data_IF_440470897632
#
_entry.id   IF_440470897632
#
_cell.length_a   1.000
_cell.length_b   1.000
_cell.length_c   1.000
_cell.angle_alpha   90.00
_cell.angle_beta   90.00
_cell.angle_gamma   90.00
#
_symmetry.space_group_name_H-M   'P 1'
#
loop_
_entity.id
_entity.type
_entity.pdbx_description
1 polymer ?
#
# COMPACT_ATOMS: atom_id res chain seq x y z
N UNK A 1 -73.79 -47.18 -16.60
CA UNK A 1 -73.10 -49.07 -16.67
C UNK A 1 -71.33 -48.36 -16.10
N UNK A 2 -71.59 -48.33 -14.83
CA UNK A 2 -70.88 -49.94 -13.79
C UNK A 2 -69.19 -50.24 -14.14
N UNK A 3 -68.40 -50.00 -13.44
CA UNK A 3 -68.26 -50.62 -12.25
C UNK A 3 -67.10 -50.16 -11.50
N UNK A 4 -66.70 -49.12 -10.24
CA UNK A 4 -66.94 -50.16 -9.03
C UNK A 4 -65.78 -50.45 -8.47
N UNK A 5 -64.49 -50.55 -7.71
CA UNK A 5 -64.32 -51.31 -7.07
C UNK A 5 -62.85 -50.89 -6.14
N UNK A 6 -62.34 -49.98 -5.25
CA UNK A 6 -62.42 -50.38 -3.52
C UNK A 6 -61.47 -51.62 -3.35
N UNK A 7 -61.51 -51.08 -1.88
CA UNK A 7 -60.76 -51.99 -0.32
C UNK A 7 -59.55 -51.87 -0.63
N UNK A 8 -58.17 -51.15 0.34
CA UNK A 8 -58.58 -51.23 1.59
C UNK A 8 -57.47 -52.20 2.62
N UNK A 9 -56.08 -51.80 3.30
CA UNK A 9 -56.65 -52.55 4.89
C UNK A 9 -55.09 -51.84 5.09
N UNK A 10 -55.01 -51.09 6.12
CA UNK A 10 -54.46 -50.81 7.95
C UNK A 10 -54.14 -52.16 8.09
N UNK A 11 -52.91 -51.66 9.16
CA UNK A 11 -52.43 -52.41 10.35
C UNK A 11 -52.16 -51.94 11.21
N UNK A 12 -52.08 -51.60 12.15
CA UNK A 12 -51.46 -51.02 13.33
C UNK A 12 -51.22 -52.01 14.41
N UNK A 13 -50.20 -51.72 15.03
CA UNK A 13 -49.84 -52.22 17.09
C UNK A 13 -47.99 -52.22 17.06
N UNK A 14 -47.73 -51.52 17.67
CA UNK A 14 -48.00 -51.13 19.20
C UNK A 14 -47.59 -52.68 19.95
N UNK A 15 -46.89 -52.59 20.80
CA UNK A 15 -45.57 -51.55 22.11
C UNK A 15 -44.60 -52.41 22.82
N UNK A 16 -43.75 -52.16 22.89
CA UNK A 16 -42.90 -52.38 24.86
C UNK A 16 -41.82 -51.51 24.62
N UNK A 17 -41.48 -50.57 25.37
CA UNK A 17 -41.46 -50.27 26.88
C UNK A 17 -40.92 -51.15 28.04
N UNK A 18 -39.48 -50.38 28.15
CA UNK A 18 -39.07 -49.76 29.70
C UNK A 18 -37.89 -51.08 30.46
N UNK A 19 -37.43 -50.61 31.22
CA UNK A 19 -36.60 -49.58 31.67
C UNK A 19 -35.73 -49.49 32.75
N UNK A 20 -34.77 -48.79 33.27
CA UNK A 20 -33.87 -48.62 34.43
C UNK A 20 -32.79 -48.55 34.20
N UNK A 21 -31.77 -47.25 34.45
CA UNK A 21 -31.45 -46.60 35.51
C UNK A 21 -30.86 -47.15 36.76
N UNK A 22 -29.47 -46.71 37.77
CA UNK A 22 -28.85 -46.54 38.32
C UNK A 22 -27.34 -45.80 38.22
N UNK A 23 -27.21 -44.77 38.74
CA UNK A 23 -26.83 -44.12 40.11
C UNK A 23 -25.25 -44.03 40.47
N UNK A 24 -24.88 -43.27 40.16
CA UNK A 24 -23.63 -43.03 41.59
C UNK A 24 -23.35 -41.02 41.27
N UNK A 25 -23.27 -40.68 42.37
CA UNK A 25 -23.16 -39.66 43.39
C UNK A 25 -21.24 -39.35 44.19
N UNK A 26 -21.09 -38.82 43.43
CA UNK A 26 -19.75 -38.52 44.72
C UNK A 26 -19.68 -36.83 44.42
N UNK A 27 -19.75 -36.08 45.95
CA UNK A 27 -19.48 -35.21 46.45
C UNK A 27 -17.64 -34.48 46.63
N UNK A 28 -17.26 -33.66 45.77
CA UNK A 28 -16.94 -32.65 46.88
C UNK A 28 -16.26 -30.89 46.36
N UNK A 29 -16.21 -30.38 47.39
CA UNK A 29 -16.00 -29.09 47.39
C UNK A 29 -15.66 -28.11 46.21
N UNK A 30 -16.38 -27.16 46.43
CA UNK A 30 -15.58 -25.83 46.26
C UNK A 30 -14.71 -25.06 47.08
N UNK A 31 -13.69 -23.86 46.77
CA UNK A 31 -13.69 -22.42 47.67
C UNK A 31 -14.19 -21.22 46.67
N UNK A 32 -14.94 -20.46 47.56
CA UNK A 32 -15.66 -19.46 47.15
C UNK A 32 -14.07 -18.18 46.61
N UNK A 33 -14.28 -17.37 45.80
CA UNK A 33 -13.70 -15.99 45.41
C UNK A 33 -14.46 -15.25 45.40
N UNK A 34 -14.39 -13.58 45.46
CA UNK A 34 -15.09 -12.75 45.27
C UNK A 34 -15.96 -11.97 44.04
N UNK A 35 -16.54 -11.29 43.85
CA UNK A 35 -17.10 -10.89 42.52
C UNK A 35 -16.83 -9.54 42.56
N UNK A 36 -17.48 -8.91 40.75
CA UNK A 36 -17.34 -7.67 40.15
C UNK A 36 -16.22 -7.43 39.27
N UNK A 37 -16.20 -6.92 38.09
CA UNK A 37 -17.47 -6.36 37.69
C UNK A 37 -16.49 -5.21 36.78
N UNK A 38 -17.00 -4.96 35.61
CA UNK A 38 -16.03 -3.59 35.21
C UNK A 38 -16.17 -2.28 35.28
N UNK A 39 -14.75 -1.24 35.58
CA UNK A 39 -15.68 -0.01 35.88
C UNK A 39 -16.50 0.17 34.70
N UNK A 40 -17.51 1.24 35.14
CA UNK A 40 -18.60 2.37 34.68
C UNK A 40 -17.99 2.98 34.87
N UNK A 41 -18.08 4.26 33.38
CA UNK A 41 -17.74 5.51 32.97
C UNK A 41 -17.18 6.76 33.86
N UNK A 42 -17.30 7.70 33.40
CA UNK A 42 -16.51 8.87 33.43
C UNK A 42 -16.95 9.63 34.32
N UNK A 43 -16.36 10.50 35.32
CA UNK A 43 -16.90 11.43 36.36
C UNK A 43 -17.26 12.59 35.88
N UNK A 44 -18.93 13.14 36.22
CA UNK A 44 -19.12 14.44 35.83
C UNK A 44 -18.75 15.17 37.12
N UNK A 45 -18.65 16.81 37.02
CA UNK A 45 -18.73 17.79 37.85
C UNK A 45 -17.26 18.49 38.01
N UNK A 46 -16.49 19.24 37.37
CA UNK A 46 -16.05 20.16 37.65
C UNK A 46 -15.62 21.58 35.90
N UNK A 47 -15.77 22.59 36.61
CA UNK A 47 -16.60 23.83 35.42
C UNK A 47 -16.26 24.33 34.24
N UNK A 48 -16.88 24.75 33.65
CA UNK A 48 -17.57 25.42 32.43
C UNK A 48 -15.89 26.94 32.69
N UNK A 49 -15.28 27.28 31.66
CA UNK A 49 -14.80 28.32 31.37
C UNK A 49 -13.76 28.72 32.22
N UNK A 50 -12.55 28.53 30.94
CA UNK A 50 -11.74 30.07 30.77
C UNK A 50 -10.49 30.04 29.77
N UNK A 51 -10.14 30.94 29.09
CA UNK A 51 -9.12 30.45 27.99
C UNK A 51 -7.85 30.59 28.14
N UNK A 52 -6.69 30.00 27.64
CA UNK A 52 -5.25 29.91 27.85
C UNK A 52 -4.57 29.53 26.46
N UNK A 53 -3.86 30.45 25.28
CA UNK A 53 -3.24 31.82 25.82
C UNK A 53 -2.63 32.10 25.32
N UNK A 54 -2.47 33.33 25.01
CA UNK A 54 -1.95 34.57 24.38
C UNK A 54 -0.64 34.62 24.87
N UNK A 55 0.63 34.25 23.76
CA UNK A 55 1.79 34.97 24.41
C UNK A 55 1.80 36.13 24.12
N UNK A 56 2.40 37.14 25.06
CA UNK A 56 2.12 38.87 24.78
C UNK A 56 4.01 38.76 24.39
N UNK A 57 3.63 39.37 22.89
CA UNK A 57 4.79 40.26 22.55
C UNK A 57 5.61 40.02 21.22
N UNK A 58 5.44 40.24 20.10
CA UNK A 58 5.57 40.88 19.00
C UNK A 58 4.49 41.34 18.24
N UNK A 59 4.45 42.76 17.99
CA UNK A 59 3.82 43.22 17.02
C UNK A 59 5.04 43.53 16.12
N UNK A 60 4.40 43.28 14.80
CA UNK A 60 5.06 43.27 13.83
C UNK A 60 4.17 43.50 12.87
N UNK A 61 3.42 44.41 11.98
CA UNK A 61 2.90 44.65 10.65
C UNK A 61 3.84 44.27 9.25
N UNK A 62 3.91 42.87 8.50
CA UNK A 62 4.12 43.26 7.32
C UNK A 62 3.61 42.29 6.62
N UNK A 63 3.32 42.36 5.35
CA UNK A 63 2.57 42.15 4.43
C UNK A 63 4.06 40.91 3.74
N UNK A 64 3.83 39.92 3.32
CA UNK A 64 5.02 39.43 2.62
C UNK A 64 5.16 40.13 0.95
N UNK A 65 6.46 40.22 0.62
CA UNK A 65 6.91 40.44 -0.50
C UNK A 65 6.40 40.00 -1.48
N UNK A 66 5.47 40.41 -2.03
CA UNK A 66 5.06 39.88 -3.79
C UNK A 66 6.62 40.13 -4.85
N UNK A 67 6.36 38.49 -4.87
CA UNK A 67 7.81 38.65 -5.89
C UNK A 67 6.96 39.40 -7.55
N UNK A 68 7.99 40.33 -7.78
CA UNK A 68 8.09 41.14 -9.51
C UNK A 68 8.23 39.82 -10.77
N UNK A 69 7.26 39.68 -11.56
CA UNK A 69 7.89 39.18 -13.04
C UNK A 69 8.70 39.25 -13.68
N UNK A 70 9.82 38.41 -13.50
CA UNK A 70 10.60 38.63 -14.76
C UNK A 70 10.45 38.07 -15.75
N UNK A 71 10.92 38.80 -16.99
CA UNK A 71 10.86 38.58 -18.07
C UNK A 71 11.55 37.15 -18.53
N UNK A 72 10.54 36.02 -19.71
CA UNK A 72 11.78 34.84 -19.95
C UNK A 72 12.89 34.96 -20.45
N UNK A 73 13.84 34.65 -19.96
CA UNK A 73 15.06 34.03 -20.72
C UNK A 73 14.64 32.88 -21.82
N UNK A 74 14.67 33.38 -23.27
CA UNK A 74 15.23 32.15 -24.19
C UNK A 74 16.11 31.17 -24.15
N UNK A 75 15.58 29.89 -24.16
CA UNK A 75 16.85 29.04 -24.39
C UNK A 75 16.89 28.86 -25.53
N UNK A 76 17.89 28.76 -25.70
CA UNK A 76 18.68 28.76 -27.41
C UNK A 76 19.09 27.52 -27.16
N UNK A 77 18.65 26.27 -27.91
CA UNK A 77 19.22 25.54 -28.45
C UNK A 77 20.05 25.25 -29.38
N UNK A 78 21.06 24.98 -28.28
CA UNK A 78 22.47 24.62 -29.19
C UNK A 78 22.86 23.13 -29.57
N UNK A 79 22.21 22.89 -30.24
CA UNK A 79 22.85 20.89 -31.02
C UNK A 79 24.19 21.21 -31.40
N UNK A 80 24.94 20.55 -30.86
CA UNK A 80 26.18 19.44 -31.20
C UNK A 80 26.69 18.35 -30.65
N UNK A 81 26.36 17.40 -31.31
CA UNK A 81 27.61 16.29 -31.64
C UNK A 81 28.52 16.04 -31.44
N UNK A 82 28.73 15.55 -29.98
CA UNK A 82 30.13 15.08 -29.89
C UNK A 82 30.27 13.27 -29.58
N UNK A 83 31.50 13.19 -30.74
CA UNK A 83 31.44 11.48 -30.96
C UNK A 83 32.00 10.96 -29.62
N UNK A 84 31.82 10.06 -29.17
CA UNK A 84 32.36 9.22 -28.15
C UNK A 84 34.06 8.04 -28.87
N UNK A 85 35.00 8.39 -28.62
CA UNK A 85 36.12 7.94 -29.09
C UNK A 85 36.83 6.92 -27.85
N UNK A 86 36.44 5.54 -28.08
CA UNK A 86 36.94 4.39 -27.31
C UNK A 86 38.36 4.13 -27.72
N UNK A 87 39.27 4.43 -26.62
CA UNK A 87 40.60 3.87 -26.13
C UNK A 87 41.00 3.00 -24.66
N UNK A 88 41.43 2.00 -25.34
CA UNK A 88 41.66 0.89 -24.08
C UNK A 88 43.03 1.56 -23.13
N UNK A 89 42.80 1.42 -21.89
CA UNK A 89 43.97 1.28 -21.16
C UNK A 89 44.25 0.35 -20.12
N UNK A 90 45.47 -0.18 -20.39
CA UNK A 90 45.52 -1.78 -19.61
C UNK A 90 45.97 -1.59 -17.86
N UNK A 91 45.37 -2.84 -17.45
CA UNK A 91 45.69 -3.02 -15.84
C UNK A 91 47.72 -2.74 -15.77
N UNK A 92 47.55 -2.58 -14.51
CA UNK A 92 49.43 -2.30 -13.51
C UNK A 92 49.06 -2.70 -12.29
N UNK A 93 49.47 -4.12 -12.44
CA UNK A 93 50.13 -4.96 -11.19
C UNK A 93 50.50 -4.00 -10.05
N UNK A 94 50.32 -3.91 -8.93
CA UNK A 94 51.12 -3.03 -7.43
C UNK A 94 51.73 -4.52 -6.98
N UNK A 95 53.33 -4.76 -6.28
CA UNK A 95 53.73 -5.77 -5.83
C UNK A 95 53.47 -5.03 -4.17
N UNK A 96 53.50 -6.25 -3.53
CA UNK A 96 53.61 -6.53 -1.86
C UNK A 96 54.73 -5.98 -1.68
N UNK A 97 55.24 -5.63 -0.51
CA UNK A 97 55.98 -5.48 -0.02
C UNK A 97 56.03 -5.62 1.34
N UNK A 98 55.90 -6.32 2.45
CA UNK A 98 56.46 -6.39 3.91
C UNK A 98 58.08 -5.97 4.11
N UNK A 99 58.07 -5.00 5.09
CA UNK A 99 59.18 -5.43 6.06
C UNK A 99 59.27 -4.33 7.37
N UNK A 100 59.56 -4.72 8.71
CA UNK A 100 59.30 -4.30 9.99
C UNK A 100 60.04 -3.34 10.17
N UNK A 101 59.21 -2.22 11.06
CA UNK A 101 60.32 -1.21 12.12
C UNK A 101 59.59 -0.91 13.48
N UNK A 102 60.68 -0.66 14.37
CA UNK A 102 60.51 -1.18 15.46
C UNK A 102 59.14 -0.20 16.63
N UNK A 103 58.68 -0.49 17.48
CA UNK A 103 58.17 -0.10 18.69
C UNK A 103 59.03 0.62 19.46
N UNK A 104 58.63 2.05 19.46
CA UNK A 104 59.17 3.08 20.66
C UNK A 104 58.06 3.75 21.45
N UNK A 105 58.09 4.10 22.94
CA UNK A 105 56.93 4.21 23.67
C UNK A 105 57.85 5.62 24.34
N UNK A 106 57.46 6.95 24.08
CA UNK A 106 57.42 7.76 24.71
C UNK A 106 56.48 9.46 24.84
N UNK A 107 55.91 9.35 25.50
CA UNK A 107 54.69 10.28 25.67
C UNK A 107 55.11 11.97 25.24
N UNK A 108 54.60 13.04 24.64
CA UNK A 108 55.06 14.55 24.97
C UNK A 108 53.96 14.92 25.48
N UNK A 109 54.67 15.75 26.68
CA UNK A 109 53.38 16.60 27.56
C UNK A 109 53.29 18.27 26.93
N UNK A 110 52.20 18.29 26.67
CA UNK A 110 51.94 19.83 26.16
C UNK A 110 52.16 20.75 27.05
N UNK A 111 53.11 21.76 26.84
CA UNK A 111 53.42 23.44 27.26
C UNK A 111 52.52 23.91 26.62
N UNK A 112 50.98 24.70 27.37
CA UNK A 112 50.56 25.76 26.92
C UNK A 112 50.77 26.88 26.64
N UNK A 113 51.12 27.40 26.00
CA UNK A 113 51.53 29.23 25.56
C UNK A 113 49.90 29.86 25.50
N UNK A 114 50.11 30.55 27.06
CA UNK A 114 48.85 31.18 26.72
C UNK A 114 48.58 33.02 26.29
N UNK A 115 49.99 33.03 25.95
CA UNK A 115 50.22 34.46 25.42
C UNK A 115 49.81 34.71 23.78
N UNK A 116 49.33 33.91 22.82
CA UNK A 116 49.28 33.84 21.76
C UNK A 116 47.50 34.10 21.09
N UNK A 117 46.78 33.40 21.78
CA UNK A 117 45.67 33.49 21.26
C UNK A 117 44.64 34.57 20.91
N UNK A 118 45.06 36.37 21.13
CA UNK A 118 44.38 37.04 21.44
C UNK A 118 44.47 37.68 20.37
N UNK A 119 45.60 37.27 19.37
CA UNK A 119 45.75 37.98 17.85
C UNK A 119 45.25 38.03 16.90
N UNK A 120 45.09 37.01 16.85
CA UNK A 120 44.47 35.92 15.30
C UNK A 120 42.90 35.98 14.99
N UNK A 121 42.12 35.86 15.98
CA UNK A 121 40.68 36.03 15.95
C UNK A 121 39.79 36.76 14.93
N UNK A 122 40.62 38.00 14.15
CA UNK A 122 39.71 38.94 13.26
C UNK A 122 40.66 38.68 12.04
N UNK A 123 41.41 37.81 11.55
CA UNK A 123 41.70 37.38 10.59
C UNK A 123 41.56 36.05 9.47
N UNK A 124 40.31 35.81 9.79
CA UNK A 124 39.41 34.50 9.22
C UNK A 124 38.36 35.74 7.75
N UNK A 125 39.16 35.26 6.94
CA UNK A 125 38.41 36.26 5.82
C UNK A 125 37.17 35.77 5.57
N UNK A 126 35.89 36.51 5.28
CA UNK A 126 34.90 35.99 4.50
C UNK A 126 34.88 35.08 3.38
N UNK A 127 36.21 35.24 2.70
CA UNK A 127 36.52 34.03 1.66
C UNK A 127 36.42 32.44 2.11
N UNK A 128 37.38 32.42 3.29
CA UNK A 128 37.34 31.49 3.96
C UNK A 128 36.64 31.11 4.19
N UNK A 129 35.47 31.09 4.53
CA UNK A 129 33.91 30.81 5.03
C UNK A 129 33.60 30.08 4.11
N UNK A 130 33.59 31.21 2.73
CA UNK A 130 32.79 31.29 1.29
C UNK A 130 33.69 29.60 0.97
N UNK A 131 35.08 29.26 1.06
CA UNK A 131 35.76 28.03 0.80
C UNK A 131 35.18 26.68 1.28
N UNK A 132 34.84 27.05 2.73
CA UNK A 132 34.40 26.01 3.67
C UNK A 132 33.01 25.44 3.24
N UNK A 133 31.94 26.48 3.64
CA UNK A 133 30.79 26.05 2.63
C UNK A 133 30.99 25.52 1.38
N UNK A 134 31.52 26.13 0.49
CA UNK A 134 31.84 25.36 -0.76
C UNK A 134 32.05 23.74 -0.28
N UNK A 135 33.36 23.40 0.25
CA UNK A 135 33.94 22.17 -0.05
C UNK A 135 32.92 21.23 0.72
N UNK A 136 31.79 22.11 1.80
CA UNK A 136 30.84 21.69 2.52
C UNK A 136 29.72 21.20 1.76
N UNK A 137 29.13 21.93 1.01
CA UNK A 137 28.38 21.48 -0.34
C UNK A 137 28.72 20.47 -1.17
N UNK A 138 30.07 20.64 -1.53
CA UNK A 138 30.41 19.56 -2.66
C UNK A 138 30.46 18.20 -1.75
N UNK A 139 30.74 17.95 -0.27
CA UNK A 139 30.85 16.72 -0.02
C UNK A 139 29.00 16.82 0.50
N UNK A 140 28.01 17.30 0.64
CA UNK A 140 26.62 17.18 0.98
C UNK A 140 26.26 16.51 -0.58
N UNK A 141 26.98 17.29 -1.50
CA UNK A 141 26.05 16.64 -2.91
C UNK A 141 26.73 15.27 -3.54
N UNK A 142 28.34 15.14 -3.37
CA UNK A 142 28.44 13.81 -3.35
C UNK A 142 27.97 12.68 -2.48
N UNK A 143 27.92 12.91 -1.42
CA UNK A 143 27.00 12.10 -0.09
C UNK A 143 25.64 11.71 -0.99
N UNK A 144 24.96 12.28 -1.44
CA UNK A 144 23.65 12.52 -2.06
C UNK A 144 23.14 11.90 -3.05
N UNK A 145 24.76 11.80 -4.45
CA UNK A 145 24.70 11.04 -5.22
C UNK A 145 24.96 9.76 -4.95
N UNK A 146 25.85 9.23 -3.91
CA UNK A 146 26.42 8.25 -3.83
C UNK A 146 24.74 7.39 -2.54
N UNK A 147 24.34 8.41 -1.97
CA UNK A 147 23.29 7.88 -1.19
C UNK A 147 22.07 7.52 -2.28
N UNK A 148 21.79 7.88 -3.64
CA UNK A 148 20.65 8.04 -4.30
C UNK A 148 21.28 6.94 -5.17
N UNK A 149 22.97 6.47 -5.37
CA UNK A 149 23.18 5.51 -6.15
C UNK A 149 22.60 3.67 -5.33
N UNK A 150 22.70 3.90 -4.13
CA UNK A 150 22.58 2.66 -3.16
C UNK A 150 21.25 2.39 -2.72
N UNK A 151 20.37 3.54 -3.03
CA UNK A 151 18.55 3.69 -3.35
C UNK A 151 18.55 3.23 -4.64
N UNK A 152 18.76 3.17 -5.33
CA UNK A 152 18.54 2.86 -6.63
C UNK A 152 19.01 1.04 -6.67
N UNK A 153 20.24 0.99 -6.51
CA UNK A 153 20.70 -0.48 -6.33
C UNK A 153 19.63 -1.44 -5.96
N UNK A 154 19.56 -0.82 -4.22
CA UNK A 154 18.47 -1.73 -3.67
C UNK A 154 17.09 -1.47 -4.34
N UNK A 155 16.31 -0.39 -5.01
CA UNK A 155 15.26 -0.28 -5.42
C UNK A 155 15.43 -1.53 -6.99
N UNK A 156 16.35 -1.56 -7.65
CA UNK A 156 16.28 -2.51 -8.80
C UNK A 156 16.83 -3.59 -9.10
N UNK A 157 16.81 -4.08 -8.03
CA UNK A 157 17.32 -5.47 -7.98
C UNK A 157 16.85 -6.72 -8.62
N UNK A 158 17.68 -7.06 -9.60
CA UNK A 158 17.01 -7.87 -10.85
C UNK A 158 16.69 -8.89 -10.42
N UNK A 159 14.82 -9.20 -10.40
CA UNK A 159 14.33 -10.32 -9.71
C UNK A 159 14.10 -11.21 -10.76
N UNK A 160 14.84 -12.29 -10.16
CA UNK A 160 14.13 -13.87 -10.91
C UNK A 160 13.23 -14.50 -10.97
N UNK A 161 13.11 -14.62 -12.26
CA UNK A 161 11.45 -15.98 -13.03
C UNK A 161 11.54 -16.36 -12.04
N UNK A 162 9.86 -16.95 -11.79
CA UNK A 162 9.83 -17.96 -11.64
C UNK A 162 9.23 -19.10 -11.79
N UNK A 163 9.79 -20.08 -12.01
CA UNK A 163 9.15 -21.34 -12.40
C UNK A 163 7.73 -22.42 -11.66
N UNK A 164 6.76 -22.24 -12.35
CA UNK A 164 5.68 -23.29 -12.01
C UNK A 164 5.10 -24.49 -12.85
N UNK A 165 4.60 -25.31 -12.41
CA UNK A 165 4.49 -26.29 -13.19
C UNK A 165 3.84 -26.24 -14.24
N UNK A 166 4.68 -26.20 -15.73
CA UNK A 166 3.90 -25.95 -16.77
C UNK A 166 3.72 -24.23 -16.87
N UNK A 167 4.36 -23.29 -16.45
CA UNK A 167 4.10 -22.13 -17.09
C UNK A 167 5.36 -20.99 -16.11
N UNK A 168 6.00 -20.31 -16.91
CA UNK A 168 7.16 -19.04 -16.30
C UNK A 168 7.13 -17.96 -15.99
N UNK A 169 6.94 -17.81 -14.94
CA UNK A 169 6.61 -16.03 -14.78
C UNK A 169 7.75 -15.30 -15.07
N UNK A 170 7.59 -14.80 -16.30
CA UNK A 170 9.36 -13.68 -16.55
C UNK A 170 9.32 -12.72 -15.81
N UNK A 171 10.81 -12.53 -15.57
CA UNK A 171 11.68 -11.51 -14.62
C UNK A 171 10.80 -10.47 -14.78
N UNK A 172 10.36 -9.73 -16.03
CA UNK A 172 9.66 -8.55 -16.11
C UNK A 172 8.32 -8.22 -15.57
N UNK A 173 7.64 -9.48 -15.31
CA UNK A 173 6.39 -9.17 -14.44
C UNK A 173 6.09 -9.42 -13.51
N UNK A 174 7.41 -10.15 -12.84
CA UNK A 174 7.81 -10.15 -11.05
C UNK A 174 8.19 -8.35 -10.75
N UNK A 175 9.33 -8.09 -12.03
CA UNK A 175 9.85 -6.68 -11.30
C UNK A 175 8.12 -5.60 -11.65
N UNK A 176 7.09 -5.87 -12.31
CA UNK A 176 6.02 -5.19 -12.39
C UNK A 176 5.60 -5.13 -10.80
N UNK A 177 5.26 -6.25 -10.03
CA UNK A 177 4.59 -6.43 -8.97
C UNK A 177 5.48 -5.51 -8.20
N UNK A 178 6.37 -5.95 -8.19
CA UNK A 178 7.82 -4.56 -7.14
C UNK A 178 7.29 -3.55 -7.10
N UNK A 179 7.36 -3.39 -8.63
CA UNK A 179 7.50 -1.87 -8.81
C UNK A 179 5.95 -1.48 -8.33
N UNK A 180 5.14 -1.99 -8.78
CA UNK A 180 3.77 -1.26 -8.38
C UNK A 180 3.20 -1.39 -7.16
N UNK A 181 3.50 -2.32 -6.62
CA UNK A 181 3.54 -2.42 -4.96
C UNK A 181 4.21 -1.46 -4.21
N UNK A 182 5.59 -0.56 -4.74
CA UNK A 182 6.08 0.58 -4.22
C UNK A 182 5.37 1.56 -4.46
N UNK A 183 5.28 1.44 -5.54
CA UNK A 183 4.00 2.74 -6.09
C UNK A 183 2.90 2.71 -5.12
N UNK A 184 2.30 1.94 -4.85
CA UNK A 184 0.92 2.06 -3.74
C UNK A 184 1.19 2.33 -2.18
N UNK A 185 2.38 1.58 -1.78
CA UNK A 185 2.74 2.02 -0.61
C UNK A 185 3.07 3.49 -0.30
N UNK A 186 4.00 4.02 -1.37
CA UNK A 186 4.46 5.82 -1.85
C UNK A 186 3.42 6.40 -1.65
N UNK A 187 2.38 6.18 -2.49
CA UNK A 187 1.28 6.80 -2.49
C UNK A 187 0.43 6.55 -1.15
N UNK A 188 0.19 5.90 -0.02
CA UNK A 188 -0.32 5.98 0.72
C UNK A 188 -1.89 4.77 0.69
N UNK A 189 -1.75 4.08 -0.49
CA UNK A 189 -3.03 3.57 -0.62
C UNK A 189 -2.92 2.13 0.21
N UNK A 190 -2.12 1.27 0.19
CA UNK A 190 -1.64 0.31 1.36
C UNK A 190 -0.61 0.47 2.45
N UNK A 191 -0.89 -0.14 3.17
CA UNK A 191 -0.41 -0.50 4.78
C UNK A 191 0.06 -1.83 5.20
N UNK A 192 1.00 -2.18 5.54
CA UNK A 192 1.91 -3.61 6.05
C UNK A 192 1.26 -4.57 5.06
N UNK A 193 0.97 -5.70 5.61
CA UNK A 193 0.61 -6.45 4.53
C UNK A 193 -1.13 -6.65 4.22
N UNK A 194 -1.94 -5.52 4.33
CA UNK A 194 -3.36 -4.91 3.64
C UNK A 194 -3.40 -4.83 2.24
N UNK A 195 -3.92 -5.83 1.48
CA UNK A 195 -4.26 -5.32 -0.01
C UNK A 195 -3.54 -6.55 -1.10
N UNK A 196 -4.32 -6.70 -2.10
CA UNK A 196 -3.80 -7.88 -3.27
C UNK A 196 -3.52 -7.12 -4.88
N UNK A 197 -2.82 -7.55 -5.51
CA UNK A 197 -2.03 -7.44 -6.49
C UNK A 197 -2.43 -8.33 -7.83
N UNK A 198 -3.01 -8.37 -8.96
CA UNK A 198 -2.97 -9.52 -10.09
C UNK A 198 -3.21 -8.61 -11.12
N UNK A 199 -2.75 -9.61 -11.94
CA UNK A 199 -2.72 -9.80 -13.67
C UNK A 199 -3.12 -10.56 -14.26
N UNK A 200 -3.47 -10.23 -15.38
CA UNK A 200 -3.86 -11.36 -16.54
C UNK A 200 -2.46 -11.72 -17.20
N UNK A 201 -1.82 -12.97 -17.51
CA UNK A 201 -0.57 -13.44 -18.11
C UNK A 201 -0.71 -12.86 -19.96
N UNK A 202 -0.18 -12.30 -20.28
CA UNK A 202 0.17 -11.75 -21.62
C UNK A 202 0.40 -12.76 -22.92
N UNK A 203 1.33 -13.66 -22.30
CA UNK A 203 2.23 -15.03 -22.85
C UNK A 203 1.36 -15.77 -22.92
N UNK A 204 0.90 -16.60 -22.03
CA UNK A 204 0.04 -17.46 -21.20
C UNK A 204 -1.45 -17.21 -21.33
N UNK A 205 -2.47 -17.96 -22.18
CA UNK A 205 -3.98 -17.58 -21.83
C UNK A 205 -4.50 -18.05 -21.00
N UNK A 206 -5.38 -17.54 -20.11
CA UNK A 206 -5.93 -18.06 -19.00
C UNK A 206 -4.87 -18.37 -17.42
N UNK A 207 -3.76 -17.77 -17.85
CA UNK A 207 -2.80 -17.55 -16.46
C UNK A 207 -3.16 -16.46 -16.12
N UNK A 208 -3.12 -16.43 -14.92
CA UNK A 208 -3.25 -15.30 -13.81
C UNK A 208 -2.12 -15.30 -12.72
N UNK A 209 -1.45 -14.18 -12.47
CA UNK A 209 -0.32 -13.63 -11.54
C UNK A 209 -1.02 -12.99 -10.35
N UNK A 210 -0.47 -13.34 -8.75
CA UNK A 210 -1.39 -12.69 -8.11
C UNK A 210 -0.31 -12.69 -7.06
N UNK A 211 -0.61 -12.02 -5.99
CA UNK A 211 0.01 -11.80 -4.46
C UNK A 211 -0.24 -12.73 -4.00
N UNK A 212 0.53 -13.27 -3.02
CA UNK A 212 0.06 -13.99 -1.84
C UNK A 212 -0.70 -13.37 -0.72
N UNK A 213 -1.61 -14.14 0.00
CA UNK A 213 -2.45 -13.39 1.41
C UNK A 213 -1.18 -13.29 2.17
N UNK A 214 -1.29 -11.69 2.79
CA UNK A 214 -0.32 -11.10 3.77
C UNK A 214 0.78 -10.94 2.97
N UNK A 215 1.11 -10.46 1.66
CA UNK A 215 2.18 -9.72 1.15
C UNK A 215 2.39 -8.62 1.51
N UNK A 216 3.64 -8.02 1.58
CA UNK A 216 3.93 -6.76 2.11
C UNK A 216 3.93 -6.19 0.74
N UNK A 217 3.22 -5.31 0.51
CA UNK A 217 2.85 -4.98 -1.31
C UNK A 217 4.08 -3.78 -1.42
N UNK A 218 4.98 -3.00 -0.65
CA UNK A 218 6.34 -2.33 -0.93
C UNK A 218 7.32 -2.78 -0.86
N UNK A 219 7.35 -3.68 -0.43
CA UNK A 219 8.62 -4.74 -0.24
C UNK A 219 8.46 -6.70 -1.00
N UNK A 220 7.55 -6.46 -1.75
CA UNK A 220 7.07 -7.35 -2.63
C UNK A 220 8.67 -8.04 -3.40
N UNK A 221 8.71 -9.42 -3.82
CA UNK A 221 10.11 -10.24 -4.19
C UNK A 221 9.56 -11.15 -4.95
N UNK A 222 9.77 -12.40 -5.61
CA UNK A 222 9.60 -13.23 -6.31
C UNK A 222 8.54 -14.19 -5.43
N UNK A 223 9.09 -14.31 -4.14
CA UNK A 223 8.25 -15.20 -3.31
C UNK A 223 6.65 -14.80 -2.95
N UNK A 224 6.87 -13.50 -3.26
CA UNK A 224 5.22 -13.07 -2.99
C UNK A 224 3.98 -13.12 -3.88
N UNK A 225 4.68 -13.83 -5.09
CA UNK A 225 3.90 -14.02 -6.50
C UNK A 225 3.86 -15.40 -6.40
N UNK A 226 2.09 -15.70 -6.64
CA UNK A 226 1.68 -17.08 -7.05
C UNK A 226 0.90 -16.47 -8.46
N UNK A 227 0.53 -17.83 -9.02
CA UNK A 227 -0.02 -18.29 -9.86
C UNK A 227 -0.97 -19.18 -10.31
N UNK A 228 -2.06 -19.20 -11.26
CA UNK A 228 -2.67 -20.46 -11.27
C UNK A 228 -3.50 -19.61 -12.44
N UNK A 229 -4.61 -21.44 -12.99
CA UNK A 229 -5.40 -20.95 -14.55
C UNK A 229 -6.78 -20.20 -13.85
N UNK A 230 -7.37 -19.56 -14.31
CA UNK A 230 -8.89 -19.32 -14.87
C UNK A 230 -9.97 -20.11 -14.65
N UNK A 231 -10.44 -20.21 -13.63
CA UNK A 231 -11.62 -21.24 -13.32
C UNK A 231 -11.04 -22.58 -12.61
N UNK A 232 -9.89 -22.56 -12.17
CA UNK A 232 -9.00 -23.51 -11.11
C UNK A 232 -9.06 -23.60 -9.53
N UNK A 233 -8.98 -23.98 -9.02
CA UNK A 233 -8.69 -24.10 -7.39
C UNK A 233 -7.96 -22.66 -7.09
N UNK A 234 -7.58 -21.87 -5.93
CA UNK A 234 -7.03 -21.35 -5.76
C UNK A 234 -5.58 -21.44 -5.69
N UNK A 235 -4.55 -21.01 -6.16
CA UNK A 235 -3.21 -21.44 -5.39
C UNK A 235 -2.88 -20.76 -4.28
N UNK A 236 -2.02 -22.21 -3.70
CA UNK A 236 -1.32 -22.18 -2.29
C UNK A 236 -0.84 -20.43 -2.14
N UNK A 237 -1.29 -19.99 -1.10
CA UNK A 237 -1.12 -19.04 0.09
C UNK A 237 -1.68 -17.87 -0.55
N UNK A 238 -2.55 -18.03 -1.35
CA UNK A 238 -3.40 -16.75 -2.28
C UNK A 238 -5.18 -16.24 -1.08
N UNK A 239 -5.67 -17.63 -0.30
CA UNK A 239 -5.99 -16.97 0.54
C UNK A 239 -7.78 -16.97 -0.58
N UNK A 240 -8.69 -16.36 0.19
CA UNK A 240 -10.22 -15.98 -0.30
C UNK A 240 -10.16 -14.83 -1.61
N UNK A 241 -8.65 -13.66 -1.78
CA UNK A 241 -8.93 -12.68 -2.54
C UNK A 241 -8.82 -13.20 -3.96
N UNK A 242 -8.31 -15.00 -4.28
CA UNK A 242 -8.61 -15.34 -5.48
C UNK A 242 -9.92 -15.08 -6.24
N UNK A 243 -10.55 -15.53 -5.74
CA UNK A 243 -11.85 -15.50 -6.17
C UNK A 243 -12.42 -14.23 -6.81
N UNK A 244 -12.78 -13.22 -6.16
CA UNK A 244 -12.77 -12.08 -6.37
C UNK A 244 -11.59 -11.20 -7.35
N UNK A 245 -10.96 -11.48 -7.49
CA UNK A 245 -9.16 -11.01 -8.36
C UNK A 245 -9.90 -11.56 -9.57
N UNK A 246 -9.74 -13.54 -9.47
CA UNK A 246 -10.59 -14.02 -11.05
C UNK A 246 -11.19 -13.43 -12.37
N UNK A 247 -12.82 -12.78 -11.27
CA UNK A 247 -13.84 -12.88 -11.43
C UNK A 247 -13.76 -11.54 -12.11
N UNK A 248 -13.08 -10.57 -10.91
CA UNK A 248 -13.08 -9.43 -11.49
C UNK A 248 -12.31 -8.56 -13.25
N UNK A 249 -10.79 -9.41 -12.78
CA UNK A 249 -9.86 -10.25 -14.22
C UNK A 249 -10.32 -10.56 -15.56
N UNK A 250 -11.53 -11.48 -15.32
CA UNK A 250 -12.43 -12.05 -15.97
C UNK A 250 -13.27 -10.95 -17.00
N UNK A 251 -13.99 -10.22 -15.97
CA UNK A 251 -14.53 -8.53 -16.65
C UNK A 251 -14.08 -7.64 -17.27
N UNK A 252 -12.96 -7.56 -17.01
CA UNK A 252 -12.06 -6.26 -17.49
C UNK A 252 -11.54 -6.83 -18.75
N UNK A 253 -10.82 -8.35 -18.72
CA UNK A 253 -10.21 -8.56 -19.56
C UNK A 253 -11.40 -8.69 -20.51
N UNK A 254 -12.86 -8.32 -21.04
CA UNK A 254 -13.54 -8.56 -22.51
C UNK A 254 -13.60 -7.24 -22.36
N UNK A 255 -13.39 -6.00 -21.71
CA UNK A 255 -13.21 -4.57 -22.36
C UNK A 255 -11.77 -4.47 -22.54
N UNK A 256 -10.86 -4.78 -22.37
CA UNK A 256 -9.78 -4.75 -22.55
C UNK A 256 -9.15 -5.53 -23.84
N UNK A 257 -9.75 -6.06 -24.25
CA UNK A 257 -8.91 -7.29 -25.41
C UNK A 257 -8.09 -8.16 -24.85
N UNK A 258 -8.46 -8.83 -23.26
CA UNK A 258 -7.75 -9.98 -22.97
C UNK A 258 -6.27 -9.81 -22.06
N UNK A 259 -6.25 -8.10 -21.99
CA UNK A 259 -5.36 -7.72 -20.83
C UNK A 259 -6.29 -7.50 -19.78
N UNK A 260 -5.41 -7.38 -18.39
CA UNK A 260 -6.33 -7.05 -16.97
C UNK A 260 -4.88 -6.94 -16.02
N UNK A 261 -5.56 -5.99 -14.95
CA UNK A 261 -4.79 -5.87 -13.77
C UNK A 261 -6.08 -5.48 -12.89
N UNK A 262 -5.92 -6.17 -11.51
CA UNK A 262 -6.85 -5.91 -10.57
C UNK A 262 -5.48 -5.30 -8.95
N UNK A 263 -6.26 -4.42 -8.58
CA UNK A 263 -5.46 -3.99 -7.16
C UNK A 263 -6.60 -3.60 -6.13
N UNK A 264 -6.90 -4.96 -5.10
CA UNK A 264 -7.59 -4.51 -4.36
C UNK A 264 -6.38 -3.77 -3.07
N UNK A 265 -7.27 -2.58 -2.59
CA UNK A 265 -6.26 -1.68 -1.93
C UNK A 265 -7.41 -1.06 -0.45
N UNK A 266 -6.52 -0.84 0.81
CA UNK A 266 -7.48 -0.80 1.99
C UNK A 266 -8.17 1.09 1.60
N UNK A 267 -7.36 1.69 0.93
CA UNK A 267 -7.69 3.57 0.65
C UNK A 267 -9.02 3.73 1.38
N UNK A 268 -8.18 4.28 2.13
CA UNK A 268 -8.09 5.10 3.69
C UNK A 268 -9.82 5.37 3.90
N UNK A 269 -9.66 6.73 3.12
CA UNK A 269 -10.96 7.72 2.29
C UNK A 269 -12.14 7.39 2.01
N UNK A 270 -11.84 6.55 0.63
CA UNK A 270 -12.94 5.40 0.02
C UNK A 270 -13.42 4.52 1.05
N UNK A 271 -12.81 3.77 1.70
CA UNK A 271 -13.40 2.89 2.81
C UNK A 271 -14.00 3.19 4.03
N UNK A 272 -13.64 4.82 4.64
CA UNK A 272 -14.22 5.57 5.28
C UNK A 272 -15.59 6.09 4.97
N UNK A 273 -15.77 6.37 3.73
CA UNK A 273 -16.84 6.74 3.10
C UNK A 273 -17.65 5.58 3.04
N UNK A 274 -16.93 4.01 2.35
CA UNK A 274 -17.97 2.98 2.44
C UNK A 274 -18.46 2.75 3.70
N UNK A 275 -18.47 2.94 4.77
CA UNK A 275 -19.30 2.79 5.91
C UNK A 275 -19.94 3.57 6.33
N UNK A 276 -20.67 4.64 5.74
CA UNK A 276 -22.05 5.34 5.48
C UNK A 276 -23.01 4.18 5.49
N UNK A 277 -23.90 3.49 5.86
CA UNK A 277 -24.95 3.03 5.80
C UNK A 277 -25.79 2.89 4.76
N UNK A 278 -26.47 4.07 4.81
CA UNK A 278 -27.29 4.73 3.35
C UNK A 278 -26.27 4.77 1.89
N UNK A 279 -25.17 4.91 2.05
CA UNK A 279 -24.99 4.97 0.94
C UNK A 279 -23.96 3.63 0.22
N UNK A 280 -24.50 3.66 -1.16
CA UNK A 280 -24.70 2.35 -1.56
C UNK A 280 -23.77 2.80 -3.28
N UNK A 281 -23.28 4.18 -3.38
CA UNK A 281 -22.85 4.22 -4.47
C UNK A 281 -21.51 6.15 -4.20
N UNK A 282 -20.24 5.60 -4.58
CA UNK A 282 -19.48 6.88 -4.61
C UNK A 282 -19.49 7.82 -5.59
N UNK A 283 -19.94 8.90 -5.74
CA UNK A 283 -19.80 9.90 -6.47
C UNK A 283 -18.70 10.98 -6.30
N UNK A 284 -17.23 11.45 -7.17
CA UNK A 284 -16.88 12.07 -6.66
C UNK A 284 -17.51 13.57 -7.02
N UNK A 285 -17.42 14.55 -6.77
CA UNK A 285 -17.65 15.86 -6.39
C UNK A 285 -16.56 17.14 -6.75
N UNK A 286 -15.41 16.63 -7.21
CA UNK A 286 -14.28 17.29 -7.52
C UNK A 286 -14.25 16.81 -9.51
N UNK A 287 -13.32 17.47 -10.06
CA UNK A 287 -13.75 18.15 -11.59
C UNK A 287 -13.16 16.88 -11.78
N UNK A 288 -11.51 16.19 -11.58
CA UNK A 288 -11.02 15.23 -12.05
C UNK A 288 -11.55 13.69 -12.01
N UNK A 289 -12.64 13.53 -11.32
CA UNK A 289 -13.04 12.58 -10.81
C UNK A 289 -14.59 12.42 -11.45
N UNK A 290 -15.19 13.56 -11.18
CA UNK A 290 -16.28 13.70 -12.33
C UNK A 290 -16.47 13.58 -13.72
N UNK A 291 -15.29 13.57 -14.24
CA UNK A 291 -14.54 13.34 -15.63
C UNK A 291 -14.20 11.64 -15.51
N UNK A 292 -13.18 11.17 -14.51
CA UNK A 292 -13.08 9.67 -14.54
C UNK A 292 -14.28 8.52 -14.42
N UNK A 293 -14.68 9.11 -13.58
CA UNK A 293 -16.04 7.98 -12.61
C UNK A 293 -17.56 8.99 -12.67
N UNK A 294 -18.30 8.13 -13.47
CA UNK A 294 -19.89 8.26 -13.23
C UNK A 294 -20.10 8.50 -11.88
N UNK A 295 -20.15 7.11 -10.81
CA UNK A 295 -20.29 6.46 -9.94
C UNK A 295 -19.94 5.26 -9.85
N UNK A 296 -19.07 4.78 -8.60
CA UNK A 296 -18.10 3.52 -8.24
C UNK A 296 -19.55 2.87 -7.31
N UNK A 297 -19.68 1.98 -7.62
CA UNK A 297 -20.66 0.97 -6.97
C UNK A 297 -20.25 0.05 -5.41
N UNK A 298 -21.25 0.49 -3.95
CA UNK A 298 -20.38 -0.30 -2.97
C UNK A 298 -21.40 -1.47 -2.50
N UNK A 299 -20.48 -2.70 -2.78
CA UNK A 299 -21.35 -3.65 -2.13
C UNK A 299 -20.97 -4.30 -0.89
N UNK A 300 -21.78 -4.59 -0.14
CA UNK A 300 -21.84 -5.24 1.30
C UNK A 300 -21.56 -6.68 0.89
N UNK A 301 -20.58 -7.40 1.61
CA UNK A 301 -20.40 -8.93 2.24
C UNK A 301 -20.92 -9.10 2.87
N UNK A 302 -21.78 -8.54 3.37
CA UNK A 302 -22.64 -9.17 4.80
C UNK A 302 -23.97 -9.51 4.59
N UNK A 303 -24.91 -10.99 5.48
CA UNK A 303 -25.60 -11.51 4.81
C UNK A 303 -26.23 -11.57 3.72
N UNK A 304 -24.95 -12.16 2.68
CA UNK A 304 -25.27 -12.33 1.15
C UNK A 304 -24.72 -14.36 1.15
N UNK A 305 -24.50 -14.54 0.29
CA UNK A 305 -24.11 -15.66 0.18
C UNK A 305 -22.87 -15.69 -1.20
N UNK A 306 -21.83 -16.34 -0.92
CA UNK A 306 -20.29 -16.35 -1.67
C UNK A 306 -20.68 -15.93 -3.36
N UNK A 307 -21.96 -16.44 -3.84
CA UNK A 307 -22.33 -16.66 -5.23
C UNK A 307 -22.97 -15.39 -5.47
N UNK A 308 -23.86 -14.72 -4.59
CA UNK A 308 -24.42 -13.32 -4.99
C UNK A 308 -23.46 -12.24 -4.73
N UNK A 309 -22.38 -12.43 -4.06
CA UNK A 309 -21.35 -11.30 -3.51
C UNK A 309 -20.84 -11.41 -4.79
N UNK A 310 -20.21 -12.31 -5.45
CA UNK A 310 -19.37 -12.17 -6.52
C UNK A 310 -20.15 -11.93 -7.83
N UNK A 311 -21.77 -12.17 -8.05
CA UNK A 311 -22.32 -11.48 -8.97
C UNK A 311 -22.73 -10.23 -8.80
N UNK A 312 -22.94 -9.26 -7.87
CA UNK A 312 -23.01 -8.08 -7.19
C UNK A 312 -21.42 -7.68 -7.49
N UNK A 313 -20.25 -8.13 -7.68
CA UNK A 313 -18.94 -7.40 -7.81
C UNK A 313 -18.75 -7.29 -9.17
N UNK A 314 -18.90 -8.39 -10.27
CA UNK A 314 -18.80 -8.02 -11.26
C UNK A 314 -20.33 -7.29 -11.86
N UNK A 315 -21.49 -7.41 -11.66
CA UNK A 315 -22.71 -6.26 -11.88
C UNK A 315 -21.84 -5.00 -11.46
N UNK A 316 -21.51 -4.44 -10.68
CA UNK A 316 -21.33 -3.24 -10.20
C UNK A 316 -20.03 -2.71 -10.80
N UNK A 317 -19.10 -3.73 -11.00
CA UNK A 317 -18.04 -3.28 -11.65
C UNK A 317 -18.28 -3.10 -12.99
N UNK A 318 -18.81 -3.76 -13.83
CA UNK A 318 -19.68 -3.35 -15.15
C UNK A 318 -20.45 -2.00 -14.94
N UNK A 319 -21.01 -1.48 -14.56
CA UNK A 319 -22.12 -0.27 -13.78
C UNK A 319 -20.27 1.28 -13.85
N UNK A 320 -19.72 0.39 -12.84
CA UNK A 320 -18.47 1.60 -13.05
C UNK A 320 -17.81 2.07 -14.14
N UNK A 321 -18.11 1.14 -15.40
CA UNK A 321 -17.31 1.36 -16.12
C UNK A 321 -15.71 0.24 -16.45
N UNK A 322 -15.84 -0.77 -15.79
CA UNK A 322 -14.95 -1.29 -15.10
C UNK A 322 -13.36 -0.75 -14.84
N UNK A 323 -13.68 0.25 -13.99
CA UNK A 323 -12.53 0.73 -13.61
C UNK A 323 -12.39 0.62 -12.06
N UNK A 324 -13.32 0.94 -11.16
CA UNK A 324 -13.53 0.42 -9.70
C UNK A 324 -14.73 -0.10 -8.96
N UNK A 325 -14.31 -0.42 -7.74
CA UNK A 325 -15.63 -0.99 -7.61
C UNK A 325 -15.31 -1.46 -5.92
N UNK A 326 -15.99 -0.91 -4.99
CA UNK A 326 -16.21 -0.68 -3.52
C UNK A 326 -16.59 -1.72 -2.65
N UNK A 327 -16.01 -2.41 -1.66
CA UNK A 327 -16.37 -3.19 -0.45
C UNK A 327 -16.27 -2.65 0.49
N UNK A 328 -17.80 -2.55 1.04
CA UNK A 328 -18.22 -1.63 2.22
C UNK A 328 -16.97 -2.34 3.68
N UNK A 329 -16.53 -1.34 4.06
CA UNK A 329 -15.75 -1.72 5.12
C UNK A 329 -14.30 -2.59 4.59
N UNK A 330 -14.15 -3.21 3.30
CA UNK A 330 -13.13 -4.13 2.91
C UNK A 330 -12.22 -3.39 2.16
N UNK A 331 -12.17 -2.17 1.41
CA UNK A 331 -11.56 -1.54 0.19
C UNK A 331 -12.06 -1.38 -0.74
N UNK A 332 -11.25 -1.00 -1.37
CA UNK A 332 -11.19 -0.64 -2.67
C UNK A 332 -10.88 -1.57 -3.98
N UNK A 333 -11.34 -2.43 -4.82
CA UNK A 333 -10.88 -3.20 -6.16
C UNK A 333 -11.25 -2.26 -7.42
N UNK A 334 -9.85 -1.74 -7.44
CA UNK A 334 -9.79 -0.77 -9.08
C UNK A 334 -8.90 -1.59 -10.27
N UNK A 335 -9.19 -1.64 -11.25
CA UNK A 335 -9.40 -2.68 -12.53
C UNK A 335 -8.88 -1.94 -13.81
N UNK A 336 -7.93 -2.42 -14.41
CA UNK A 336 -7.19 -1.81 -16.06
C UNK A 336 -7.19 -2.81 -16.68
N UNK A 337 -6.04 -2.21 -17.77
CA UNK A 337 -5.43 -3.47 -18.86
C UNK A 337 -5.09 -3.46 -18.34
N UNK A 338 -3.98 -2.66 -17.07
CA UNK A 338 -2.11 -3.20 -16.75
C UNK A 338 -2.62 -2.06 -15.38
N UNK A 339 -1.35 -2.92 -14.67
CA UNK A 339 -1.15 -2.44 -13.58
C UNK A 339 -1.47 -0.81 -13.16
N UNK A 340 -0.55 -0.21 -14.34
CA UNK A 340 -0.41 1.23 -14.16
C UNK A 340 -1.75 2.20 -14.25
N UNK A 341 -2.63 1.29 -15.28
CA UNK A 341 -4.20 2.12 -14.61
C UNK A 341 -4.96 1.78 -13.92
N UNK A 342 -4.88 0.37 -13.24
CA UNK A 342 -5.45 -0.29 -11.89
C UNK A 342 -5.26 0.95 -10.90
N UNK A 343 -3.48 1.30 -10.87
CA UNK A 343 -3.37 2.38 -9.71
C UNK A 343 -3.65 4.11 -9.69
N UNK A 344 -4.12 4.23 -11.37
CA UNK A 344 -4.20 5.45 -11.93
C UNK A 344 -6.12 5.85 -11.16
N UNK A 345 -6.80 4.54 -11.68
CA UNK A 345 -7.63 4.26 -10.86
C UNK A 345 -8.30 4.50 -9.38
N UNK A 346 -7.59 3.72 -8.54
CA UNK A 346 -7.28 3.55 -7.11
C UNK A 346 -7.14 5.01 -6.52
N UNK A 347 -5.85 5.58 -7.28
CA UNK A 347 -5.33 6.65 -6.59
C UNK A 347 -6.22 7.83 -6.98
N UNK A 348 -7.19 7.88 -7.78
CA UNK A 348 -8.17 9.01 -8.45
C UNK A 348 -9.05 8.84 -7.55
N UNK A 349 -10.20 7.46 -7.54
CA UNK A 349 -10.97 7.25 -6.55
C UNK A 349 -10.92 7.77 -4.91
N UNK A 350 -9.69 7.77 -4.28
CA UNK A 350 -9.07 7.74 -3.19
C UNK A 350 -9.33 9.07 -3.19
N UNK A 351 -8.07 9.86 -3.78
CA UNK A 351 -8.04 11.79 -3.90
C UNK A 351 -9.50 11.82 -3.95
N UNK A 352 -10.22 11.55 -4.86
CA UNK A 352 -11.85 12.24 -4.92
C UNK A 352 -12.68 11.75 -3.75
N UNK A 353 -12.65 11.23 -3.19
CA UNK A 353 -13.07 10.43 -1.59
C UNK A 353 -12.34 11.23 -0.28
N UNK A 354 -10.86 11.21 -0.44
CA UNK A 354 -10.99 12.64 0.26
C UNK A 354 -11.02 14.21 0.09
N UNK A 355 -11.25 14.36 -1.16
CA UNK A 355 -11.61 16.01 -1.13
C UNK A 355 -13.26 15.84 -0.65
N UNK A 356 -13.76 15.09 -1.15
CA UNK A 356 -15.48 14.85 -0.33
C UNK A 356 -15.49 14.94 1.00
N UNK A 357 -14.80 13.79 1.48
CA UNK A 357 -14.28 13.71 2.71
C UNK A 357 -14.14 14.79 3.79
N UNK A 358 -12.84 15.57 3.55
CA UNK A 358 -12.99 16.95 3.64
C UNK A 358 -14.05 17.99 3.42
N UNK A 359 -14.41 18.21 2.36
CA UNK A 359 -15.89 18.92 2.31
C UNK A 359 -16.76 18.59 3.01
N UNK A 360 -17.16 17.43 3.44
CA UNK A 360 -18.02 17.06 4.51
C UNK A 360 -17.83 17.54 5.98
N UNK A 361 -16.57 17.24 6.28
CA UNK A 361 -15.73 17.97 7.49
C UNK A 361 -15.80 19.84 7.82
N UNK A 362 -15.75 20.13 6.52
CA UNK A 362 -15.29 21.56 6.23
C UNK A 362 -16.99 22.12 6.37
N UNK A 363 -17.95 21.62 6.35
CA UNK A 363 -19.18 21.47 6.16
C UNK A 363 -19.69 22.45 4.96
N UNK A 364 -18.66 22.15 3.42
CA UNK A 364 -18.69 22.76 2.96
C UNK A 364 -20.00 22.09 1.77
N UNK A 365 -21.24 22.43 0.70
CA UNK A 365 -21.99 21.98 0.39
C UNK A 365 -21.86 21.68 -1.40
#
# INVERSE_FOLDING_TARGET
>A
MRTQLAVMRDMAKKGDSSPSAADNEEEKSSPKGPPTGPPSGPPKDAPMGMPMGMFPGITASSAPPQRTAGTPLEVQQNNAEQEYDTESGADVDTPVNDDDDEFSDEPPTPSVDIGGMIGQSMAATPMSDVEALQAENLSMRNALTNATSIINEMDTQPMPPIVGDGFVVPAHVVSDFVRIGRQLQRDGLCYATVGSISTLSLDEPNLVHITKEGSPLGQLDERHVASGRLGEMAPLDVGSAWKIHTILLAVTSLEHNGSAACAHLPAPYTTAMSLEQDLFVLRPSDLAGKQRFESVVIVDSDDVSEDDFLRQLSEGLAQSKCKAIVVRGGGVYAVGANFNEAWDNAAAIEHSMKILFLTRLADIE
#
